data_IF_444422705110
#
_entry.id   IF_444422705110
#
_cell.length_a   1.000
_cell.length_b   1.000
_cell.length_c   1.000
_cell.angle_alpha   90.00
_cell.angle_beta   90.00
_cell.angle_gamma   90.00
#
_symmetry.space_group_name_H-M   'P 1'
#
loop_
_entity.id
_entity.type
_entity.pdbx_description
1 polymer ?
#
# COMPACT_ATOMS: atom_id res chain seq x y z
N UNK A 1 -3.22 30.07 40.43
CA UNK A 1 -2.61 28.83 40.26
C UNK A 1 -3.61 27.41 39.47
N UNK A 2 -2.96 26.89 38.68
CA UNK A 2 -3.64 26.00 37.66
C UNK A 2 -3.27 24.77 38.64
N UNK A 3 -4.26 23.92 39.00
CA UNK A 3 -3.87 22.67 39.80
C UNK A 3 -4.12 21.43 38.33
N UNK A 4 -3.58 20.65 38.54
CA UNK A 4 -3.27 19.33 37.47
C UNK A 4 -4.83 18.59 37.28
N UNK A 5 -5.43 18.96 36.32
CA UNK A 5 -6.48 18.26 36.12
C UNK A 5 -6.77 16.66 36.60
N UNK A 6 -7.39 15.71 37.11
CA UNK A 6 -7.46 14.37 37.24
C UNK A 6 -7.58 13.48 35.70
N UNK A 7 -6.58 12.87 35.89
CA UNK A 7 -6.49 12.40 34.09
C UNK A 7 -5.63 12.91 33.34
N UNK A 8 -5.38 13.59 33.59
CA UNK A 8 -4.02 14.77 33.25
C UNK A 8 -3.07 14.05 32.21
N UNK A 9 -2.16 13.01 33.46
CA UNK A 9 -1.20 12.10 33.32
C UNK A 9 -1.59 11.36 32.20
N UNK A 10 -2.70 11.10 31.86
CA UNK A 10 -3.24 9.61 31.58
C UNK A 10 -3.78 10.08 29.98
N UNK A 11 -4.61 11.19 30.16
CA UNK A 11 -4.62 11.63 28.43
C UNK A 11 -3.97 12.26 27.18
N UNK A 12 -3.71 11.41 26.37
CA UNK A 12 -3.20 11.66 25.76
C UNK A 12 -3.45 13.22 25.08
N UNK A 13 -2.33 14.30 24.87
CA UNK A 13 -1.96 15.56 24.40
C UNK A 13 -3.18 15.73 23.44
N UNK A 14 -3.86 16.68 23.21
CA UNK A 14 -5.22 16.63 21.79
C UNK A 14 -4.10 17.58 21.44
N UNK A 15 -2.89 17.34 20.48
CA UNK A 15 -1.94 18.27 20.06
C UNK A 15 -2.87 18.95 18.56
N UNK A 16 -3.72 18.47 18.05
CA UNK A 16 -4.62 18.51 16.47
C UNK A 16 -3.46 18.28 15.65
N UNK A 17 -2.24 18.20 15.84
CA UNK A 17 -1.35 17.01 14.64
C UNK A 17 -1.52 15.44 14.56
N UNK A 18 -2.31 15.44 12.97
CA UNK A 18 -2.35 14.31 13.20
C UNK A 18 -1.26 13.62 12.56
N UNK A 19 0.12 13.04 13.27
CA UNK A 19 0.76 12.60 12.93
C UNK A 19 1.08 11.73 11.28
N UNK A 20 1.13 11.94 10.23
CA UNK A 20 1.25 11.07 9.02
C UNK A 20 2.87 10.12 8.85
N UNK A 21 2.25 9.34 8.68
CA UNK A 21 3.45 8.14 8.35
C UNK A 21 4.11 8.27 7.55
N UNK A 22 5.35 8.84 6.99
CA UNK A 22 6.58 9.16 6.23
C UNK A 22 6.35 8.30 4.94
N UNK A 23 6.99 8.74 4.21
CA UNK A 23 7.01 7.99 2.56
C UNK A 23 8.64 6.75 3.13
N UNK A 24 8.71 5.58 2.55
CA UNK A 24 9.71 5.16 3.24
C UNK A 24 9.87 3.80 3.06
N UNK A 25 10.36 2.64 3.78
CA UNK A 25 10.51 1.38 3.45
C UNK A 25 10.21 1.08 5.00
N UNK A 26 8.95 0.20 5.07
CA UNK A 26 8.42 -0.78 6.10
C UNK A 26 8.53 -2.23 6.27
N UNK A 27 8.97 -3.08 7.22
CA UNK A 27 8.67 -4.18 7.90
C UNK A 27 7.00 -4.20 8.19
N UNK A 28 6.23 -4.65 7.74
CA UNK A 28 5.05 -4.84 8.11
C UNK A 28 4.64 -6.24 8.69
N UNK A 29 3.46 -6.55 9.54
CA UNK A 29 2.95 -7.56 10.00
C UNK A 29 1.80 -7.85 9.68
N UNK A 30 1.18 -8.89 9.32
CA UNK A 30 -0.46 -9.11 8.97
C UNK A 30 -0.91 -8.98 10.19
N UNK A 31 -2.42 -8.45 10.47
CA UNK A 31 -3.01 -8.47 11.42
C UNK A 31 -3.90 -8.96 11.37
N UNK A 32 -4.90 -9.18 9.40
CA UNK A 32 -5.92 -10.09 9.94
C UNK A 32 -6.18 -10.09 7.75
N UNK A 33 -6.63 -11.33 7.83
CA UNK A 33 -6.96 -11.15 5.78
C UNK A 33 -8.33 -12.06 5.47
N UNK A 34 -8.66 -11.42 4.88
CA UNK A 34 -10.07 -12.05 3.62
C UNK A 34 -10.04 -12.07 2.60
N UNK A 35 -10.84 -12.47 1.72
CA UNK A 35 -11.27 -12.24 0.30
C UNK A 35 -13.11 -11.67 0.59
N UNK A 36 -13.26 -10.96 -0.40
CA UNK A 36 -14.17 -10.08 -0.65
C UNK A 36 -14.59 -9.98 -1.96
N UNK A 37 -15.84 -9.57 -2.24
CA UNK A 37 -16.40 -9.59 -3.71
C UNK A 37 -16.51 -8.09 -4.21
N UNK A 38 -15.56 -7.63 -5.07
CA UNK A 38 -16.10 -6.03 -5.32
C UNK A 38 -16.52 -5.76 -6.42
N UNK A 39 -17.59 -4.85 -7.03
CA UNK A 39 -17.98 -5.07 -8.54
C UNK A 39 -17.90 -6.40 -9.57
N UNK A 40 -18.27 -7.09 -8.27
CA UNK A 40 -18.01 -8.42 -9.73
C UNK A 40 -16.83 -9.09 -9.95
N UNK A 41 -15.34 -8.18 -8.83
CA UNK A 41 -14.58 -9.02 -8.70
C UNK A 41 -14.04 -9.76 -7.90
N UNK A 42 -12.75 -10.61 -7.44
CA UNK A 42 -12.57 -10.91 -6.29
C UNK A 42 -11.13 -10.07 -5.96
N UNK A 43 -11.61 -9.92 -4.61
CA UNK A 43 -10.28 -9.03 -3.94
C UNK A 43 -9.87 -9.38 -2.60
N UNK A 44 -8.49 -9.61 -2.58
CA UNK A 44 -7.77 -9.76 -1.45
C UNK A 44 -8.01 -8.44 -0.54
N UNK A 45 -8.17 -8.53 0.75
CA UNK A 45 -8.05 -7.10 1.79
C UNK A 45 -6.70 -8.01 2.85
N UNK A 46 -6.18 -7.46 3.17
CA UNK A 46 -5.38 -7.48 4.45
C UNK A 46 -5.33 -6.15 5.20
N UNK A 47 -5.26 -6.76 6.76
CA UNK A 47 -5.25 -5.66 7.50
C UNK A 47 -3.71 -5.92 7.54
N UNK A 48 -3.35 -4.97 8.41
CA UNK A 48 -1.54 -4.85 8.63
C UNK A 48 -1.31 -3.46 9.36
N UNK A 49 -0.08 -3.74 10.30
CA UNK A 49 0.27 -2.53 11.11
C UNK A 49 2.22 -2.68 10.75
N UNK A 50 2.65 -1.72 11.17
CA UNK A 50 4.31 -1.41 11.02
C UNK A 50 5.05 -2.62 12.46
N UNK A 51 5.93 -3.45 11.74
CA UNK A 51 6.13 -4.46 12.99
C UNK A 51 7.23 -4.13 13.75
N UNK A 52 8.05 -2.90 13.31
CA UNK A 52 9.46 -2.66 13.74
C UNK A 52 9.99 -1.36 13.48
N UNK A 53 10.76 -0.58 13.60
CA UNK A 53 11.13 0.47 13.71
C UNK A 53 10.62 2.02 14.44
N UNK A 54 10.80 3.05 14.41
CA UNK A 54 10.16 4.27 15.20
C UNK A 54 8.61 4.33 14.97
N UNK A 55 7.90 4.02 13.84
CA UNK A 55 6.50 3.80 13.59
C UNK A 55 6.21 2.27 14.10
N UNK A 56 6.44 1.27 14.82
CA UNK A 56 6.22 0.23 15.31
C UNK A 56 4.80 0.64 15.89
N UNK A 57 3.71 0.19 15.54
CA UNK A 57 2.41 -0.07 15.54
C UNK A 57 1.65 1.16 15.46
N UNK A 58 1.73 1.78 14.50
CA UNK A 58 1.56 3.25 14.27
C UNK A 58 0.00 2.97 13.88
N UNK A 59 -0.69 2.49 12.66
CA UNK A 59 -1.90 1.92 12.65
C UNK A 59 -2.84 1.40 13.82
N UNK A 60 -2.38 1.02 14.62
CA UNK A 60 -2.81 0.78 16.21
C UNK A 60 -3.02 1.76 17.17
N UNK A 61 -1.90 2.24 17.10
CA UNK A 61 -2.24 3.54 17.96
C UNK A 61 -2.96 4.23 17.26
N UNK A 62 -3.01 4.98 16.29
CA UNK A 62 -3.89 5.94 15.89
C UNK A 62 -5.34 5.50 15.39
N UNK A 63 -5.37 4.07 15.66
CA UNK A 63 -7.37 2.98 16.05
C UNK A 63 -7.75 3.64 17.16
N UNK A 64 -6.25 3.41 17.84
CA UNK A 64 -6.66 3.33 19.46
C UNK A 64 -6.72 4.66 20.37
N UNK A 65 -6.78 5.43 19.49
CA UNK A 65 -6.59 7.17 19.76
C UNK A 65 -8.01 7.59 19.44
N UNK A 66 -8.17 7.34 17.86
CA UNK A 66 -9.62 7.44 17.36
C UNK A 66 -11.20 7.27 17.95
N UNK A 67 -10.58 5.35 18.24
CA UNK A 67 -11.71 4.84 19.49
C UNK A 67 -11.95 5.96 20.39
N UNK A 68 -11.52 6.34 21.44
CA UNK A 68 -11.82 7.21 22.39
C UNK A 68 -12.63 8.27 22.29
N UNK A 69 -12.29 9.20 20.55
CA UNK A 69 -13.31 10.22 20.22
C UNK A 69 -14.62 9.34 19.66
N UNK A 70 -14.41 8.27 18.59
CA UNK A 70 -15.37 8.40 17.84
C UNK A 70 -15.53 6.61 18.04
N UNK A 71 -16.96 6.06 18.06
CA UNK A 71 -16.49 4.55 18.61
C UNK A 71 -17.30 3.74 16.95
N UNK A 72 -17.26 4.48 16.24
CA UNK A 72 -17.38 3.87 14.89
C UNK A 72 -15.80 3.91 14.23
N UNK A 73 -15.01 4.75 14.46
CA UNK A 73 -13.68 4.96 14.11
C UNK A 73 -12.96 3.60 12.98
N UNK A 74 -12.94 3.66 12.29
CA UNK A 74 -12.16 2.75 11.50
C UNK A 74 -10.33 2.81 11.14
N UNK A 75 -10.01 0.73 11.35
CA UNK A 75 -8.42 1.12 11.04
C UNK A 75 -8.70 1.30 9.68
N UNK A 76 -7.62 2.01 9.77
CA UNK A 76 -6.40 2.25 8.37
C UNK A 76 -5.59 1.83 7.97
N UNK A 77 -4.29 0.88 8.63
CA UNK A 77 -3.62 -0.22 7.83
C UNK A 77 -4.39 -1.05 6.84
N UNK A 78 -5.10 -0.77 5.78
CA UNK A 78 -5.73 -1.61 4.88
C UNK A 78 -5.10 -1.90 3.93
N UNK A 79 -4.67 -2.91 3.37
CA UNK A 79 -4.40 -3.26 1.40
C UNK A 79 -5.47 -3.94 0.92
N UNK A 80 -5.43 -3.15 -0.40
CA UNK A 80 -6.52 -3.90 -1.58
C UNK A 80 -5.71 -4.34 -2.57
N UNK A 81 -6.36 -5.56 -2.69
CA UNK A 81 -5.32 -6.37 -3.82
C UNK A 81 -6.37 -7.01 -4.95
N UNK A 82 -6.93 -6.63 -6.26
CA UNK A 82 -7.32 -7.67 -7.24
C UNK A 82 -6.18 -8.63 -7.44
N UNK A 83 -7.87 -9.97 -7.72
CA UNK A 83 -7.33 -11.25 -7.63
C UNK A 83 -6.98 -11.65 -8.64
N UNK A 84 -7.90 -11.36 -10.05
CA UNK A 84 -8.25 -11.17 -11.01
C UNK A 84 -7.71 -10.46 -12.56
N UNK A 85 -7.93 -10.45 -13.35
CA UNK A 85 -6.95 -10.19 -14.66
C UNK A 85 -5.76 -9.71 -14.46
N UNK A 86 -5.71 -8.08 -14.38
CA UNK A 86 -4.52 -7.48 -14.26
C UNK A 86 -3.63 -7.30 -12.97
N UNK A 87 -4.97 -8.03 -11.86
CA UNK A 87 -4.36 -8.07 -10.93
C UNK A 87 -4.16 -8.94 -10.22
N UNK A 88 -3.55 -10.39 -10.66
CA UNK A 88 -2.86 -11.71 -10.66
C UNK A 88 -2.08 -11.43 -10.58
N UNK A 89 -0.92 -10.79 -11.14
CA UNK A 89 0.62 -10.97 -11.48
C UNK A 89 1.13 -9.84 -9.84
N UNK A 90 0.00 -8.93 -9.59
CA UNK A 90 0.18 -7.87 -8.02
C UNK A 90 0.06 -8.85 -6.89
N UNK A 91 -0.97 -9.73 -6.27
CA UNK A 91 -1.19 -10.91 -6.20
C UNK A 91 -0.27 -11.69 -6.17
N UNK A 92 -0.12 -12.49 -6.64
CA UNK A 92 0.85 -13.67 -6.86
C UNK A 92 2.53 -13.04 -6.40
N UNK A 93 2.78 -11.50 -6.41
CA UNK A 93 3.57 -10.73 -5.83
C UNK A 93 4.04 -11.08 -4.34
N UNK A 94 2.49 -10.43 -4.14
CA UNK A 94 2.35 -10.38 -2.70
C UNK A 94 2.54 -11.42 -1.84
N UNK A 95 1.80 -12.69 -2.25
CA UNK A 95 2.11 -13.47 -1.62
C UNK A 95 3.71 -14.44 -1.53
N UNK A 96 4.12 -14.19 -2.68
CA UNK A 96 5.79 -14.59 -3.00
C UNK A 96 6.48 -13.70 -1.50
N UNK A 97 6.23 -12.31 -1.71
CA UNK A 97 7.07 -11.54 -0.95
C UNK A 97 6.86 -11.84 0.77
N UNK A 98 5.52 -12.45 0.61
CA UNK A 98 5.24 -13.01 2.30
C UNK A 98 6.19 -14.29 2.39
N UNK A 99 5.86 -15.22 1.32
CA UNK A 99 6.73 -16.53 1.89
C UNK A 99 7.57 -16.02 1.64
N UNK A 100 8.69 -15.59 1.29
CA UNK A 100 10.34 -15.12 0.81
C UNK A 100 10.60 -14.35 2.40
N UNK A 101 9.84 -13.81 3.07
CA UNK A 101 9.84 -13.05 4.23
C UNK A 101 9.64 -13.88 5.66
N UNK A 102 9.24 -15.05 5.59
CA UNK A 102 8.91 -16.04 6.50
C UNK A 102 9.48 -17.03 6.08
N UNK A 103 10.45 -17.50 6.61
CA UNK A 103 11.31 -18.62 6.50
C UNK A 103 10.73 -19.92 6.69
N UNK A 104 10.30 -21.22 5.64
CA UNK A 104 9.41 -22.25 6.49
C UNK A 104 7.76 -21.73 6.10
N UNK A 105 7.28 -20.65 5.76
CA UNK A 105 6.12 -20.54 5.65
C UNK A 105 5.92 -20.89 3.94
N UNK A 106 4.74 -21.59 3.74
CA UNK A 106 3.83 -21.70 2.55
C UNK A 106 2.36 -21.77 2.49
N UNK A 107 1.89 -20.95 1.34
CA UNK A 107 0.80 -20.39 2.16
C UNK A 107 -0.47 -21.78 1.27
N UNK A 108 -1.19 -22.46 2.54
CA UNK A 108 -1.59 -23.63 1.79
C UNK A 108 -3.04 -23.18 1.02
N UNK A 109 -2.71 -23.12 -0.05
CA UNK A 109 -3.67 -22.99 -1.01
C UNK A 109 -4.67 -24.17 -1.27
N UNK A 110 -6.10 -23.48 -1.38
CA UNK A 110 -7.32 -24.35 -1.58
C UNK A 110 -8.00 -24.80 -0.37
N UNK A 111 -7.22 -24.71 0.82
CA UNK A 111 -7.91 -25.02 2.46
C UNK A 111 -9.05 -23.79 3.06
N UNK A 112 -10.09 -24.45 2.99
CA UNK A 112 -10.82 -23.32 4.16
C UNK A 112 -10.31 -22.87 5.07
N UNK A 113 -9.81 -21.16 5.42
CA UNK A 113 -9.81 -20.90 6.33
C UNK A 113 -8.28 -20.63 6.24
N UNK A 114 -7.70 -20.42 4.95
CA UNK A 114 -6.27 -20.13 4.66
C UNK A 114 -5.77 -19.05 5.15
N UNK A 115 -6.54 -17.90 4.78
CA UNK A 115 -6.18 -16.69 4.93
C UNK A 115 -5.76 -16.53 6.51
N UNK A 116 -6.10 -17.20 7.56
CA UNK A 116 -6.03 -17.12 8.45
C UNK A 116 -4.51 -17.39 8.98
N UNK A 117 -3.73 -17.93 8.12
CA UNK A 117 -2.35 -18.71 8.42
C UNK A 117 -1.49 -17.63 8.21
N UNK A 118 -1.98 -16.16 7.10
CA UNK A 118 -1.13 -14.75 7.15
C UNK A 118 -1.07 -13.87 8.23
N UNK A 119 -1.99 -14.12 9.32
CA UNK A 119 -1.79 -13.99 10.44
C UNK A 119 -0.54 -13.88 11.39
N UNK A 120 0.44 -12.96 11.71
CA UNK A 120 1.91 -12.22 12.06
C UNK A 120 2.62 -12.74 10.91
N UNK A 121 2.35 -12.88 9.85
CA UNK A 121 3.36 -12.94 9.01
C UNK A 121 3.61 -11.91 8.57
N UNK A 122 4.97 -11.45 8.31
CA UNK A 122 5.41 -10.30 7.98
C UNK A 122 5.96 -10.32 6.72
N UNK A 123 6.26 -8.75 6.14
CA UNK A 123 5.97 -8.27 4.44
C UNK A 123 6.95 -7.00 4.74
N UNK A 124 7.39 -6.88 3.62
CA UNK A 124 8.23 -5.88 3.11
C UNK A 124 7.16 -4.70 2.44
N UNK A 125 7.07 -3.41 2.81
CA UNK A 125 5.87 -2.42 2.44
C UNK A 125 6.81 -1.48 2.04
N UNK A 126 6.97 -0.95 0.80
CA UNK A 126 7.16 0.64 0.27
C UNK A 126 6.35 1.60 0.40
N UNK A 127 6.21 2.57 1.26
CA UNK A 127 5.39 3.32 1.02
C UNK A 127 5.49 4.69 0.54
N UNK A 128 4.45 5.36 0.05
CA UNK A 128 4.56 6.36 -1.06
C UNK A 128 3.53 7.41 -0.63
N UNK A 129 3.47 8.67 -0.99
CA UNK A 129 2.77 9.76 -1.05
C UNK A 129 2.13 9.93 -1.57
N UNK A 130 0.72 10.09 -1.57
CA UNK A 130 0.18 10.16 -3.02
C UNK A 130 -1.10 11.44 -2.82
N UNK A 131 -1.08 12.73 -3.53
CA UNK A 131 -1.91 13.20 -3.59
C UNK A 131 -3.62 12.64 -3.95
N UNK A 132 -4.60 13.09 -3.32
CA UNK A 132 -5.84 13.24 -3.62
C UNK A 132 -6.46 14.22 -3.10
N UNK A 133 -7.63 14.26 -4.47
CA UNK A 133 -8.67 15.56 -4.11
C UNK A 133 -9.64 14.98 -2.65
N UNK A 134 -10.03 15.70 -1.95
CA UNK A 134 -11.28 15.29 -0.74
C UNK A 134 -12.27 15.56 -2.15
N UNK A 135 -13.18 15.30 -1.18
CA UNK A 135 -14.71 16.08 -1.92
C UNK A 135 -15.34 17.47 -1.52
N UNK A 136 -14.32 18.10 -0.87
CA UNK A 136 -14.83 19.45 -0.85
C UNK A 136 -13.15 20.24 -1.81
N UNK A 137 -13.09 19.46 -2.66
CA UNK A 137 -12.02 20.22 -3.76
C UNK A 137 -10.39 20.37 -2.70
N UNK A 138 -10.29 20.39 -1.86
CA UNK A 138 -8.97 20.11 -1.01
C UNK A 138 -7.84 18.86 -1.61
N UNK A 139 -6.26 19.41 -2.18
CA UNK A 139 -5.54 18.49 -2.41
C UNK A 139 -5.03 18.38 -1.35
N UNK A 140 -5.08 17.09 -0.69
CA UNK A 140 -4.72 16.16 0.20
C UNK A 140 -3.48 15.20 0.33
N UNK A 141 -2.58 15.06 1.09
CA UNK A 141 -1.33 13.59 1.14
C UNK A 141 -1.71 12.65 1.54
N UNK A 142 -1.82 11.26 1.21
CA UNK A 142 -2.25 10.15 2.11
C UNK A 142 -0.54 8.80 1.95
N UNK A 143 -0.64 8.24 2.27
CA UNK A 143 0.45 7.75 2.93
C UNK A 143 0.32 6.34 2.24
N UNK A 144 0.72 5.47 1.30
CA UNK A 144 -0.04 4.51 1.23
C UNK A 144 1.05 3.39 0.33
N UNK A 145 0.92 2.28 0.69
CA UNK A 145 1.82 0.95 0.24
C UNK A 145 1.30 1.36 -1.44
N UNK A 146 2.65 1.15 -2.30
CA UNK A 146 3.05 2.00 -3.77
C UNK A 146 3.42 0.43 -3.87
N UNK A 147 4.25 -0.29 -3.57
CA UNK A 147 4.96 -1.61 -3.87
C UNK A 147 4.81 -2.84 -2.22
N UNK A 148 4.41 -3.94 -2.69
CA UNK A 148 5.31 -4.80 -1.39
C UNK A 148 6.23 -5.91 -2.41
N UNK A 149 7.24 -6.24 -1.27
CA UNK A 149 8.60 -6.67 -1.50
C UNK A 149 8.52 -7.87 0.03
N UNK A 150 9.41 -9.01 -0.37
CA UNK A 150 10.47 -9.79 0.73
C UNK A 150 10.98 -8.46 1.66
N UNK A 151 10.92 -8.51 2.79
CA UNK A 151 12.00 -8.04 4.22
C UNK A 151 13.19 -7.77 3.38
N UNK A 152 13.87 -9.12 2.67
CA UNK A 152 15.35 -8.99 1.91
C UNK A 152 15.44 -8.10 0.31
N UNK A 153 13.92 -7.92 -0.14
CA UNK A 153 14.01 -6.96 -1.13
C UNK A 153 13.71 -5.64 -1.29
N UNK A 154 13.43 -5.38 0.53
CA UNK A 154 13.58 -4.07 0.98
C UNK A 154 15.06 -3.17 1.00
N UNK A 155 15.50 -4.37 0.80
CA UNK A 155 17.71 -3.65 1.80
C UNK A 155 17.91 -3.44 0.14
N UNK A 156 17.73 -3.26 -1.21
CA UNK A 156 17.61 -2.51 -2.29
C UNK A 156 16.87 -2.01 -2.53
N UNK A 157 15.64 -1.68 -2.00
CA UNK A 157 14.63 -1.00 -2.36
C UNK A 157 14.76 0.75 -2.54
N UNK A 158 14.52 1.28 -3.58
CA UNK A 158 14.39 3.06 -3.05
C UNK A 158 12.74 3.43 -2.72
N UNK A 159 12.94 4.28 -2.20
CA UNK A 159 11.81 4.85 -1.78
C UNK A 159 11.21 5.66 -3.00
N UNK A 160 9.97 5.67 -3.14
CA UNK A 160 9.54 6.69 -4.72
C UNK A 160 9.36 7.63 -4.25
N UNK A 161 9.44 8.76 -5.07
CA UNK A 161 8.84 10.22 -5.27
C UNK A 161 7.42 10.27 -4.72
N UNK A 162 7.18 11.61 -4.39
CA UNK A 162 5.73 12.19 -3.70
C UNK A 162 4.89 12.28 -5.25
N UNK A 163 3.83 11.54 -5.67
CA UNK A 163 3.09 11.15 -6.55
C UNK A 163 2.11 12.09 -6.38
N UNK A 164 2.46 13.87 -6.58
CA UNK A 164 1.23 14.58 -6.90
C UNK A 164 0.56 14.52 -8.21
N UNK A 165 -0.62 15.52 -7.55
CA UNK A 165 -1.69 15.31 -8.61
C UNK A 165 -1.29 16.50 -9.54
N UNK A 166 -0.68 16.47 -11.15
CA UNK A 166 -0.54 17.27 -12.09
C UNK A 166 -1.62 18.69 -12.15
N UNK A 167 -1.57 19.21 -12.40
CA UNK A 167 -2.61 20.57 -12.40
C UNK A 167 -3.25 20.50 -13.36
N UNK A 168 -3.45 19.55 -14.08
CA UNK A 168 -3.95 18.72 -15.20
C UNK A 168 -4.75 17.59 -14.91
N UNK A 169 -6.08 18.37 -14.38
CA UNK A 169 -6.80 16.96 -13.94
C UNK A 169 -8.17 16.75 -15.59
N UNK A 170 -7.08 16.72 -16.93
CA UNK A 170 -7.89 16.98 -18.15
C UNK A 170 -7.23 16.03 -19.29
N UNK A 171 -5.76 15.28 -19.02
CA UNK A 171 -5.14 14.90 -19.62
C UNK A 171 -5.21 13.36 -19.17
N UNK A 172 -6.30 12.79 -19.77
CA UNK A 172 -6.32 11.18 -19.89
C UNK A 172 -4.79 10.67 -20.62
N UNK A 173 -3.79 10.32 -19.77
CA UNK A 173 -2.60 9.42 -20.56
C UNK A 173 -3.40 8.43 -21.62
N UNK A 174 -3.35 9.09 -22.82
CA UNK A 174 -3.49 8.38 -24.18
C UNK A 174 -2.93 6.81 -23.89
N UNK A 175 -3.96 5.49 -24.37
CA UNK A 175 -2.74 4.45 -24.57
C UNK A 175 -2.18 4.69 -25.56
N UNK A 176 -0.78 4.05 -25.70
CA UNK A 176 0.33 4.14 -26.56
C UNK A 176 -0.43 4.01 -27.33
N UNK A 177 -0.25 4.84 -29.05
CA UNK A 177 -1.31 4.42 -30.29
C UNK A 177 -0.03 3.16 -30.72
N UNK A 178 -0.33 1.85 -30.87
CA UNK A 178 0.50 0.96 -31.86
C UNK A 178 -0.03 1.07 -32.41
N UNK A 179 0.36 1.40 -33.97
CA UNK A 179 -0.18 1.80 -35.11
C UNK A 179 -0.75 0.04 -35.95
N UNK A 180 -1.64 -0.11 -37.07
CA UNK A 180 -2.19 -1.43 -37.15
C UNK A 180 -0.85 -2.25 -37.38
N UNK A 181 -1.00 -3.17 -37.08
CA UNK A 181 -0.19 -4.41 -37.35
C UNK A 181 -0.47 -4.93 -39.01
N UNK A 182 0.61 -5.15 -39.59
CA UNK A 182 1.14 -5.46 -40.82
C UNK A 182 0.45 -6.95 -41.07
N UNK A 183 -0.04 -7.17 -42.48
CA UNK A 183 -0.22 -8.27 -42.79
C UNK A 183 0.29 -9.61 -42.60
N UNK A 184 1.65 -9.19 -41.97
CA UNK A 184 2.57 -10.52 -41.31
C UNK A 184 2.73 -10.68 -40.10
N UNK A 185 1.63 -9.84 -38.96
CA UNK A 185 2.14 -9.80 -37.78
C UNK A 185 3.36 -8.88 -36.92
N UNK A 186 4.08 -8.38 -37.51
CA UNK A 186 5.26 -7.53 -37.04
C UNK A 186 4.78 -6.20 -36.72
N UNK A 187 5.03 -5.63 -35.52
CA UNK A 187 4.66 -4.21 -34.78
C UNK A 187 6.00 -3.66 -35.68
N UNK A 188 4.93 -2.42 -36.28
CA UNK A 188 6.04 -1.19 -36.94
C UNK A 188 6.54 -0.41 -35.81
N UNK A 189 7.62 -0.34 -35.59
CA UNK A 189 8.19 0.58 -34.74
C UNK A 189 8.70 1.73 -35.60
N UNK A 190 8.33 3.14 -35.51
CA UNK A 190 8.64 3.91 -36.21
C UNK A 190 9.96 4.62 -36.24
N UNK A 191 10.30 4.46 -37.37
CA UNK A 191 11.62 5.26 -37.71
C UNK A 191 12.00 6.38 -37.21
N UNK A 192 13.11 6.28 -35.81
CA UNK A 192 13.67 7.82 -34.91
C UNK A 192 13.97 7.41 -33.62
N UNK A 193 13.64 6.37 -32.89
CA UNK A 193 14.34 5.96 -31.69
C UNK A 193 15.80 5.82 -31.94
N UNK A 194 16.34 6.86 -32.04
CA UNK A 194 17.92 6.49 -31.84
C UNK A 194 18.50 5.38 -30.33
N UNK A 195 18.79 4.38 -30.69
CA UNK A 195 19.44 3.89 -29.96
C UNK A 195 20.74 3.84 -29.13
N UNK A 196 20.06 4.72 -28.13
CA UNK A 196 21.04 5.39 -26.47
C UNK A 196 20.63 4.08 -25.43
N UNK A 197 21.10 3.13 -25.71
CA UNK A 197 21.37 2.12 -24.44
C UNK A 197 22.38 2.66 -23.15
N UNK A 198 22.30 3.52 -22.22
CA UNK A 198 23.18 3.32 -21.04
C UNK A 198 23.27 2.26 -20.31
N UNK A 199 24.16 1.45 -21.04
CA UNK A 199 24.87 -0.01 -19.93
C UNK A 199 26.90 0.09 -20.56
N UNK A 200 27.14 1.16 -19.30
CA UNK A 200 28.39 0.79 -19.05
C UNK A 200 28.38 0.47 -17.80
#
# INVERSE_FOLDING_TARGET
>A
MIAKPQGYDEAPAYTGESVQLPAGLYICEVLGAKQEEYNGHDRFVMQFDIAEGEYKGFYQKQYNAAKQTDQNAKYKGIHRQNMDGLGTPFFKGLMTSIEKSNPGYSFPWGQQGNEKTLVKKKFGAIMGREEFLTSGGEKRMVTKIAQIRSIDGLKDAKVPEDKLLGDDAGAASAPPQYGPADENGFMNIPDGIDEELPFM
#
